data_IF_083604170342
#
_entry.id   IF_083604170342
#
_cell.length_a   1.000
_cell.length_b   1.000
_cell.length_c   1.000
_cell.angle_alpha   90.00
_cell.angle_beta   90.00
_cell.angle_gamma   90.00
#
_symmetry.space_group_name_H-M   'P 1'
#
loop_
_entity.id
_entity.type
_entity.pdbx_description
1 polymer ?
#
# COMPACT_ATOMS: atom_id res chain seq x y z
N UNK A 1 -3.97 47.32 -8.67
CA UNK A 1 -3.93 45.53 -9.06
C UNK A 1 -2.51 44.92 -8.73
N UNK A 2 -1.93 45.30 -7.25
CA UNK A 2 -0.72 44.53 -6.47
C UNK A 2 -0.58 43.80 -5.77
N UNK A 3 -2.04 43.94 -5.20
CA UNK A 3 -2.67 43.49 -4.09
C UNK A 3 -2.99 41.67 -4.37
N UNK A 4 -3.78 41.48 -5.77
CA UNK A 4 -4.41 40.20 -6.04
C UNK A 4 -2.98 39.11 -6.34
N UNK A 5 -1.97 39.51 -6.30
CA UNK A 5 -0.83 38.46 -6.19
C UNK A 5 -0.45 37.43 -5.26
N UNK A 6 -0.51 38.18 -4.61
CA UNK A 6 -0.02 37.43 -3.00
C UNK A 6 -1.45 36.65 -2.65
N UNK A 7 -2.60 37.08 -2.37
CA UNK A 7 -3.87 36.35 -2.60
C UNK A 7 -3.85 35.41 -3.05
N UNK A 8 -3.33 35.08 -4.56
CA UNK A 8 -3.36 33.58 -5.35
C UNK A 8 -1.90 33.02 -4.93
N UNK A 9 -1.30 33.44 -4.65
CA UNK A 9 0.09 32.58 -4.44
C UNK A 9 -0.71 31.49 -2.52
N UNK A 10 -1.18 32.46 -1.92
CA UNK A 10 -1.44 32.01 -0.33
C UNK A 10 -2.63 30.25 -1.20
N UNK A 11 -3.27 30.78 -1.79
CA UNK A 11 -4.14 29.73 -2.25
C UNK A 11 -3.65 28.75 -3.20
N UNK A 12 -2.35 28.75 -3.87
CA UNK A 12 -1.76 27.58 -4.62
C UNK A 12 -0.89 27.00 -3.35
N UNK A 13 -0.53 27.19 -2.04
CA UNK A 13 0.08 26.63 -1.13
C UNK A 13 -1.15 25.89 0.06
N UNK A 14 -2.30 26.21 0.20
CA UNK A 14 -3.10 25.36 0.63
C UNK A 14 -3.87 23.90 0.51
N UNK A 15 -3.14 23.11 -0.80
CA UNK A 15 -3.31 22.36 -1.39
C UNK A 15 -2.15 21.28 -0.98
N UNK A 16 -1.18 21.83 -0.29
CA UNK A 16 -0.21 21.53 0.33
C UNK A 16 -0.95 20.95 2.19
N UNK A 17 -1.96 20.77 2.28
CA UNK A 17 -2.69 20.87 3.84
C UNK A 17 -2.23 19.51 4.19
N UNK A 18 -2.20 19.00 5.13
CA UNK A 18 -2.45 17.28 5.90
C UNK A 18 -4.03 17.32 5.06
N UNK A 19 -4.66 16.70 4.38
CA UNK A 19 -5.39 16.17 3.93
C UNK A 19 -6.26 15.30 4.86
N UNK A 20 -6.89 16.82 5.38
CA UNK A 20 -8.37 16.25 6.18
C UNK A 20 -9.13 15.63 5.29
N UNK A 21 -9.50 14.29 5.17
CA UNK A 21 -10.41 13.22 4.64
C UNK A 21 -11.74 13.79 5.03
N UNK A 22 -12.68 13.45 4.24
CA UNK A 22 -13.99 13.88 4.74
C UNK A 22 -14.15 12.34 5.52
N UNK A 23 -14.62 12.31 6.21
CA UNK A 23 -15.60 11.43 7.67
C UNK A 23 -16.93 10.66 6.68
N UNK A 24 -16.64 10.64 5.06
CA UNK A 24 -17.50 9.32 4.72
C UNK A 24 -16.93 7.90 4.68
N UNK A 25 -17.24 7.42 5.99
CA UNK A 25 -17.80 6.05 6.03
C UNK A 25 -16.54 5.07 5.59
N UNK A 26 -15.88 5.33 6.34
CA UNK A 26 -14.87 4.18 6.04
C UNK A 26 -15.45 2.96 5.71
N UNK A 27 -15.49 1.90 5.11
CA UNK A 27 -15.92 0.72 4.69
C UNK A 27 -15.27 -0.27 5.82
N UNK A 28 -16.22 -0.27 6.86
CA UNK A 28 -15.78 -1.50 8.18
C UNK A 28 -14.30 -1.50 8.08
N UNK A 29 -13.81 -0.93 9.35
CA UNK A 29 -12.36 -1.88 10.15
C UNK A 29 -12.48 -3.17 10.22
N UNK A 30 -13.58 -3.74 10.01
CA UNK A 30 -14.08 -5.73 10.23
C UNK A 30 -14.26 -5.76 8.72
N UNK A 31 -13.56 -7.55 8.79
CA UNK A 31 -12.16 -7.87 9.23
C UNK A 31 -10.99 -7.55 8.76
N UNK A 32 -10.05 -7.30 9.84
CA UNK A 32 -8.55 -7.14 9.51
C UNK A 32 -8.19 -8.78 8.85
N UNK A 33 -7.92 -8.51 7.66
CA UNK A 33 -7.75 -10.17 6.96
C UNK A 33 -6.31 -10.20 7.14
N UNK A 34 -5.94 -11.25 7.92
CA UNK A 34 -4.36 -11.43 8.55
C UNK A 34 -3.24 -11.62 7.14
N UNK A 35 -2.06 -11.53 7.24
CA UNK A 35 -1.27 -11.63 5.78
C UNK A 35 -1.52 -13.10 5.89
N UNK A 36 -0.76 -13.64 7.06
CA UNK A 36 -1.76 -15.44 6.61
C UNK A 36 -2.60 -15.71 5.96
N UNK A 37 -3.89 -15.26 6.20
CA UNK A 37 -5.21 -15.66 5.63
C UNK A 37 -5.00 -14.64 4.19
N UNK A 38 -4.56 -13.77 3.70
CA UNK A 38 -4.34 -13.31 2.36
C UNK A 38 -2.97 -14.15 1.76
N UNK A 39 -2.19 -15.20 2.38
CA UNK A 39 -1.50 -15.95 2.12
C UNK A 39 -1.75 -16.82 1.54
N UNK A 40 -3.50 -17.36 2.26
CA UNK A 40 -4.09 -18.94 2.17
C UNK A 40 -5.12 -18.63 1.23
N UNK A 41 -5.31 -17.36 1.01
CA UNK A 41 -6.75 -16.69 -0.11
C UNK A 41 -6.13 -15.85 -1.33
N UNK A 42 -5.42 -16.56 -2.57
CA UNK A 42 -4.76 -16.43 -3.53
C UNK A 42 -5.55 -15.51 -4.54
N UNK A 43 -6.70 -16.13 -4.93
CA UNK A 43 -7.69 -15.20 -5.75
C UNK A 43 -7.74 -13.77 -4.81
N UNK A 44 -8.28 -13.35 -3.58
CA UNK A 44 -8.90 -11.98 -2.45
C UNK A 44 -7.57 -11.54 -2.89
N UNK A 45 -6.63 -12.00 -2.50
CA UNK A 45 -4.80 -11.30 -2.31
C UNK A 45 -4.78 -10.60 -4.22
N UNK A 46 -5.21 -11.14 -5.28
CA UNK A 46 -4.96 -10.71 -6.32
C UNK A 46 -5.94 -9.53 -6.66
N UNK A 47 -7.03 -9.64 -6.25
CA UNK A 47 -8.21 -8.69 -6.37
C UNK A 47 -7.59 -6.99 -5.61
N UNK A 48 -7.68 -7.74 -4.04
CA UNK A 48 -7.22 -6.31 -3.37
C UNK A 48 -5.67 -6.11 -3.96
N UNK A 49 -4.79 -6.25 -4.44
CA UNK A 49 -3.53 -6.18 -5.30
C UNK A 49 -4.13 -5.17 -6.23
N UNK A 50 -5.12 -5.47 -7.07
CA UNK A 50 -5.92 -4.49 -8.32
C UNK A 50 -6.47 -2.88 -7.77
N UNK A 51 -7.18 -3.26 -6.27
CA UNK A 51 -8.03 -2.42 -6.02
C UNK A 51 -6.73 -1.40 -5.11
N UNK A 52 -5.66 -1.97 -4.50
CA UNK A 52 -4.56 -0.59 -4.19
C UNK A 52 -3.57 -0.40 -4.71
N UNK A 53 -4.05 -0.27 -5.79
CA UNK A 53 -3.38 0.67 -7.01
C UNK A 53 -4.23 1.25 -7.27
N UNK A 54 -5.36 1.52 -7.62
CA UNK A 54 -5.87 2.75 -7.86
C UNK A 54 -7.29 3.54 -6.96
N UNK A 55 -7.02 2.26 -5.48
CA UNK A 55 -7.99 3.01 -4.89
C UNK A 55 -7.63 3.15 -3.20
N UNK A 56 -6.27 2.99 -3.34
CA UNK A 56 -5.11 3.17 -2.19
C UNK A 56 -5.43 4.26 -1.36
N UNK A 57 -6.03 5.64 -1.43
CA UNK A 57 -6.81 6.71 -0.65
C UNK A 57 -7.84 6.06 0.31
N UNK A 58 -8.90 5.23 -0.32
CA UNK A 58 -10.01 4.53 -0.05
C UNK A 58 -9.58 3.36 0.94
N UNK A 59 -8.76 2.82 0.38
CA UNK A 59 -8.76 1.39 1.24
C UNK A 59 -7.74 1.36 2.87
N UNK A 60 -7.44 2.43 2.53
CA UNK A 60 -6.49 3.01 3.41
C UNK A 60 -4.89 1.98 3.24
N UNK A 61 -3.59 2.79 4.05
CA UNK A 61 -2.44 2.13 3.93
C UNK A 61 -2.36 0.74 4.72
N UNK A 62 -2.96 0.80 5.96
CA UNK A 62 -2.68 0.01 6.49
C UNK A 62 -2.96 -1.78 5.79
N UNK A 63 -4.26 -1.93 5.04
CA UNK A 63 -4.43 -2.60 4.31
C UNK A 63 -3.55 -3.16 3.21
N UNK A 64 -3.06 -1.99 2.11
CA UNK A 64 -2.69 -2.51 1.66
C UNK A 64 -1.46 -2.89 1.30
N UNK A 65 -0.57 -2.08 2.79
CA UNK A 65 0.77 -3.03 3.37
C UNK A 65 0.89 -4.50 3.77
N UNK A 66 -0.42 -4.85 4.43
CA UNK A 66 -0.55 -6.05 4.26
C UNK A 66 -0.94 -6.79 3.21
N UNK A 67 -1.62 -6.03 2.00
CA UNK A 67 -1.78 -6.95 0.67
C UNK A 67 -0.04 -7.31 0.17
N UNK A 68 0.74 -6.24 0.39
CA UNK A 68 2.12 -5.87 -0.54
C UNK A 68 3.13 -7.38 0.46
N UNK A 69 2.89 -7.42 2.12
CA UNK A 69 3.66 -8.22 2.52
C UNK A 69 3.37 -10.01 2.11
N UNK A 70 1.03 -10.15 2.39
CA UNK A 70 1.10 -11.08 1.26
C UNK A 70 1.85 -11.78 0.29
N UNK A 71 1.84 -10.70 -0.61
CA UNK A 71 2.15 -10.78 -1.88
C UNK A 71 3.83 -11.40 -1.82
N UNK A 72 4.79 -10.29 -0.98
CA UNK A 72 5.86 -10.68 -0.53
C UNK A 72 6.42 -12.68 0.09
N UNK A 73 5.75 -12.50 0.82
CA UNK A 73 5.30 -14.11 1.56
C UNK A 73 5.21 -15.11 0.73
N UNK A 74 4.07 -14.97 -0.17
CA UNK A 74 3.82 -15.84 -1.51
C UNK A 74 5.05 -16.21 -2.18
N UNK A 75 5.93 -15.12 -2.75
CA UNK A 75 6.77 -15.03 -3.78
C UNK A 75 7.60 -15.61 -3.39
N UNK A 76 8.73 -14.66 -2.35
CA UNK A 76 9.91 -15.06 -1.45
C UNK A 76 10.26 -15.47 -0.38
N UNK A 77 8.97 -16.06 -0.04
CA UNK A 77 8.66 -17.11 1.72
C UNK A 77 8.91 -15.71 2.34
N UNK A 78 9.31 -16.23 3.61
CA UNK A 78 9.19 -15.45 5.27
C UNK A 78 10.30 -14.43 4.93
N UNK A 79 11.32 -14.75 4.50
CA UNK A 79 12.68 -14.37 4.90
C UNK A 79 13.36 -14.90 5.53
N UNK A 80 13.00 -15.90 6.15
CA UNK A 80 14.01 -16.79 7.15
C UNK A 80 14.81 -17.49 6.40
N UNK A 81 14.67 -17.70 5.22
CA UNK A 81 15.51 -18.76 4.59
C UNK A 81 16.90 -18.13 4.52
N UNK A 82 17.74 -18.41 4.95
CA UNK A 82 19.10 -17.90 4.75
C UNK A 82 19.67 -18.44 3.57
N UNK A 83 20.46 -17.36 3.13
CA UNK A 83 21.08 -17.05 1.26
C UNK A 83 21.91 -18.63 1.35
N UNK A 84 21.90 -19.56 1.06
CA UNK A 84 22.45 -21.00 0.78
C UNK A 84 23.19 -20.46 -0.94
N UNK A 85 24.46 -19.99 -0.76
CA UNK A 85 25.42 -20.34 -2.28
C UNK A 85 25.78 -22.15 -2.22
N UNK A 86 25.83 -22.31 -3.92
CA UNK A 86 26.37 -23.29 -4.24
C UNK A 86 27.65 -23.40 -3.79
N UNK A 87 28.17 -24.53 -3.55
CA UNK A 87 29.72 -25.08 -2.63
C UNK A 87 30.69 -24.84 -4.47
N UNK A 88 30.18 -24.94 -5.65
CA UNK A 88 31.20 -24.76 -6.36
C UNK A 88 30.73 -23.28 -7.53
N UNK A 89 31.31 -22.64 -7.62
CA UNK A 89 30.94 -21.69 -8.82
C UNK A 89 30.33 -21.83 -10.02
N UNK A 90 29.10 -21.50 -10.52
CA UNK A 90 28.53 -21.76 -12.07
C UNK A 90 29.52 -21.64 -12.74
N UNK A 91 29.01 -22.50 -13.63
CA UNK A 91 29.98 -22.94 -14.92
C UNK A 91 29.17 -21.61 -15.99
N UNK A 92 29.70 -20.62 -16.13
CA UNK A 92 28.89 -19.80 -17.25
C UNK A 92 29.82 -19.96 -18.67
#
# INVERSE_FOLDING_TARGET
MKKTIPLLLAVMLSACGPSETPKHEAPKQADVTTVEELVSNPERLKELRQQCKTDRPILGDVLCNRVAEATRKRFIGDGKVPYTPPENPPKF
#
